data_IF_667628182824
#
_entry.id   IF_667628182824
#
_cell.length_a   1.000
_cell.length_b   1.000
_cell.length_c   1.000
_cell.angle_alpha   90.00
_cell.angle_beta   90.00
_cell.angle_gamma   90.00
#
_symmetry.space_group_name_H-M   'P 1'
#
loop_
_entity.id
_entity.type
_entity.pdbx_description
1 polymer ?
#
# COMPACT_ATOMS: atom_id res chain seq x y z
N UNK A 1 17.69 1.34 4.44
CA UNK A 1 17.28 2.71 4.97
C UNK A 1 18.15 3.56 4.38
N UNK A 2 17.57 4.38 3.24
CA UNK A 2 18.65 5.65 2.66
C UNK A 2 17.85 7.06 3.75
N UNK A 3 18.78 7.88 4.07
CA UNK A 3 18.50 9.22 4.72
C UNK A 3 18.22 10.35 3.46
N UNK A 4 17.22 11.06 4.02
CA UNK A 4 16.40 11.98 3.20
C UNK A 4 17.30 13.28 3.82
N UNK A 5 17.46 14.64 2.74
CA UNK A 5 17.66 15.67 3.13
C UNK A 5 17.15 16.55 3.96
N UNK A 6 16.41 16.34 5.00
CA UNK A 6 15.74 16.50 6.24
C UNK A 6 16.53 15.86 7.25
N UNK A 7 17.15 16.09 8.06
CA UNK A 7 17.73 15.36 9.73
C UNK A 7 16.61 14.83 10.42
N UNK A 8 15.51 14.54 10.02
CA UNK A 8 15.01 13.67 10.95
C UNK A 8 13.92 12.35 9.56
N UNK A 9 14.19 12.64 8.29
CA UNK A 9 13.05 11.58 7.88
C UNK A 9 13.83 10.23 7.00
N UNK A 10 13.45 9.32 7.38
CA UNK A 10 14.15 8.11 7.24
C UNK A 10 13.33 7.32 5.96
N UNK A 11 13.93 7.20 4.55
CA UNK A 11 12.93 6.19 3.38
C UNK A 11 13.10 4.63 4.23
N UNK A 12 11.96 3.81 4.50
CA UNK A 12 12.01 2.62 4.96
C UNK A 12 11.67 2.08 3.66
N UNK A 13 12.60 1.03 3.03
CA UNK A 13 12.43 0.22 2.30
C UNK A 13 11.94 -1.41 2.23
N UNK A 14 11.03 -1.69 2.56
CA UNK A 14 10.65 -3.29 2.80
C UNK A 14 10.94 -3.69 1.39
N UNK A 15 10.72 -5.35 1.83
CA UNK A 15 10.80 -6.22 1.23
C UNK A 15 9.37 -6.61 1.28
N UNK A 16 8.58 -7.75 0.97
CA UNK A 16 7.43 -8.34 0.97
C UNK A 16 7.56 -9.26 2.29
N UNK A 17 8.53 -10.19 2.82
CA UNK A 17 8.97 -10.70 4.00
C UNK A 17 8.80 -10.23 4.94
N UNK A 18 9.60 -8.25 4.78
CA UNK A 18 9.37 -7.66 5.81
C UNK A 18 7.84 -7.04 6.26
N UNK A 19 7.38 -6.71 4.83
CA UNK A 19 5.81 -6.79 5.05
C UNK A 19 4.59 -7.40 5.74
N UNK A 20 4.97 -8.72 5.69
CA UNK A 20 4.73 -9.97 6.20
C UNK A 20 4.68 -10.57 7.73
N UNK A 21 6.17 -10.13 8.24
CA UNK A 21 6.66 -9.42 8.88
C UNK A 21 5.88 -8.46 9.59
N UNK A 22 5.86 -7.67 9.35
CA UNK A 22 5.03 -6.42 10.25
C UNK A 22 3.84 -6.24 10.27
N UNK A 23 3.17 -7.20 9.46
CA UNK A 23 1.52 -7.98 9.88
C UNK A 23 1.26 -8.68 10.98
N UNK A 24 2.37 -9.84 10.57
CA UNK A 24 2.25 -11.11 12.02
C UNK A 24 2.55 -10.02 13.42
N UNK A 25 3.10 -8.58 13.39
CA UNK A 25 3.10 -7.98 14.80
C UNK A 25 1.86 -6.86 14.99
N UNK A 26 0.93 -7.28 14.31
CA UNK A 26 -0.54 -6.31 14.52
C UNK A 26 -1.47 -6.88 15.59
N UNK A 27 -1.93 -5.80 16.69
CA UNK A 27 -2.39 -6.16 17.39
C UNK A 27 -3.72 -6.49 17.18
N UNK A 28 -4.88 -6.06 16.51
CA UNK A 28 -5.86 -6.62 16.00
C UNK A 28 -5.87 -6.88 14.68
N UNK A 29 -7.27 -7.46 14.53
CA UNK A 29 -7.99 -7.95 12.55
C UNK A 29 -8.26 -6.17 11.82
N UNK A 30 -8.00 -5.43 12.41
CA UNK A 30 -8.18 -4.12 11.98
C UNK A 30 -6.90 -3.53 11.61
N UNK A 31 -6.03 -3.54 12.64
CA UNK A 31 -4.58 -2.83 12.57
C UNK A 31 -3.76 -3.91 11.38
N UNK A 32 -4.02 -5.61 11.34
CA UNK A 32 -3.67 -5.89 10.23
C UNK A 32 -4.35 -5.39 8.90
N UNK A 33 -5.47 -5.37 8.45
CA UNK A 33 -6.17 -4.67 8.01
C UNK A 33 -5.73 -3.37 7.38
N UNK A 34 -5.09 -2.61 8.47
CA UNK A 34 -4.75 -1.47 7.79
C UNK A 34 -3.44 -1.44 7.24
N UNK A 35 -2.23 -2.57 7.75
CA UNK A 35 -1.49 -3.01 6.63
C UNK A 35 -1.50 -3.32 5.63
N UNK A 36 -2.94 -3.92 4.99
CA UNK A 36 -2.61 -4.70 4.07
C UNK A 36 -3.34 -3.36 3.35
N UNK A 37 -4.07 -2.45 3.39
CA UNK A 37 -4.46 -1.91 2.45
C UNK A 37 -3.60 -0.85 2.11
N UNK A 38 -3.04 -0.21 3.10
CA UNK A 38 -1.51 0.24 2.62
C UNK A 38 -0.42 -0.07 1.84
N UNK A 39 -0.61 -1.40 1.90
CA UNK A 39 1.07 -2.51 1.65
C UNK A 39 1.01 -2.98 0.46
N UNK A 40 -0.59 -4.05 0.28
CA UNK A 40 -1.22 -4.38 -0.61
C UNK A 40 -2.01 -3.74 -1.79
N UNK A 41 -2.58 -2.65 -1.58
CA UNK A 41 -3.82 -2.05 -2.35
C UNK A 41 -3.36 -0.73 -2.50
N UNK A 42 -2.35 0.05 -1.86
CA UNK A 42 -1.37 1.20 -2.29
C UNK A 42 -2.07 2.28 -1.71
N UNK A 43 -3.07 2.44 -0.34
CA UNK A 43 -4.34 3.14 0.16
C UNK A 43 -2.97 4.09 0.80
N UNK A 44 -3.74 5.16 0.82
CA UNK A 44 -2.84 6.46 1.88
C UNK A 44 -3.26 6.72 3.03
N UNK A 45 -2.94 7.10 3.89
CA UNK A 45 -3.35 6.58 5.83
C UNK A 45 -4.58 7.50 5.50
N UNK A 46 -5.46 9.00 4.42
CA UNK A 46 -6.67 9.46 4.51
C UNK A 46 -7.46 8.50 3.93
N UNK A 47 -7.40 7.48 2.96
CA UNK A 47 -8.16 7.00 1.79
C UNK A 47 -8.35 5.46 2.69
N UNK A 48 -7.90 5.07 3.92
CA UNK A 48 -8.08 4.02 4.58
C UNK A 48 -9.51 4.67 5.15
N UNK A 49 -9.81 5.19 6.24
CA UNK A 49 -11.14 5.76 6.76
C UNK A 49 -12.80 5.60 6.19
N UNK A 50 -12.43 5.98 4.67
CA UNK A 50 -13.24 6.35 3.68
C UNK A 50 -14.02 4.55 3.20
N UNK A 51 -13.26 3.71 3.24
CA UNK A 51 -13.30 2.39 2.76
C UNK A 51 -14.69 1.84 3.76
N UNK A 52 -15.51 1.39 2.89
CA UNK A 52 -16.68 0.83 3.14
C UNK A 52 -16.45 -0.77 2.73
N UNK A 53 -17.54 -2.00 3.29
CA UNK A 53 -17.64 -3.22 2.68
C UNK A 53 -18.36 -2.84 1.08
N UNK A 54 -19.17 -1.85 1.37
CA UNK A 54 -19.71 -1.62 -0.44
C UNK A 54 -18.95 -0.91 -1.52
N UNK A 55 -17.45 -0.68 -0.84
CA UNK A 55 -16.66 0.12 -1.93
C UNK A 55 -15.74 -1.55 -2.36
N UNK A 56 -15.60 -2.51 -2.13
CA UNK A 56 -15.23 -4.20 -2.94
C UNK A 56 -16.10 -4.44 -4.15
N UNK A 57 -15.48 -4.16 -5.18
CA UNK A 57 -16.51 -4.61 -6.75
C UNK A 57 -15.51 -5.72 -7.47
N UNK A 58 -16.50 -6.79 -7.81
CA UNK A 58 -16.18 -7.65 -8.66
C UNK A 58 -16.60 -7.33 -10.08
N UNK A 59 -14.99 -7.80 -10.76
CA UNK A 59 -15.42 -6.94 -12.09
C UNK A 59 -16.10 -8.48 -12.70
N UNK A 60 -16.40 -7.72 -14.39
CA UNK A 60 -17.37 -8.74 -15.02
C UNK A 60 -16.83 -10.25 -15.09
N UNK A 61 -15.23 -9.91 -15.63
CA UNK A 61 -14.52 -11.72 -15.40
C UNK A 61 -14.68 -12.58 -14.36
N UNK A 62 -15.59 -12.09 -13.19
CA UNK A 62 -15.54 -12.65 -12.27
C UNK A 62 -14.50 -13.79 -11.27
N UNK A 63 -13.55 -12.89 -11.88
CA UNK A 63 -11.94 -13.15 -11.20
C UNK A 63 -11.19 -12.43 -10.73
N UNK A 64 -11.74 -11.23 -10.91
CA UNK A 64 -10.90 -9.92 -10.46
C UNK A 64 -11.36 -9.07 -9.34
N UNK A 65 -10.90 -8.45 -8.77
CA UNK A 65 -11.87 -6.93 -7.50
C UNK A 65 -11.04 -5.66 -7.77
N UNK A 66 -12.11 -4.80 -7.75
CA UNK A 66 -11.43 -3.52 -7.26
C UNK A 66 -11.83 -2.82 -6.03
N UNK A 67 -11.14 -1.98 -5.59
CA UNK A 67 -11.58 -1.19 -4.28
C UNK A 67 -11.96 0.23 -5.11
N UNK A 68 -13.01 0.30 -4.48
CA UNK A 68 -13.73 1.88 -4.91
C UNK A 68 -12.87 3.03 -3.53
N UNK A 69 -12.07 4.01 -4.31
CA UNK A 69 -11.47 4.84 -2.85
C UNK A 69 -12.38 6.21 -3.48
N UNK A 70 -13.10 6.47 -2.23
CA UNK A 70 -14.15 7.75 -2.75
C UNK A 70 -13.52 8.58 -3.22
N UNK A 71 -12.76 8.99 -2.10
CA UNK A 71 -11.54 10.50 -2.93
C UNK A 71 -10.59 10.42 -2.07
N UNK A 72 -9.62 10.23 -3.58
CA UNK A 72 -8.62 10.14 -3.27
C UNK A 72 -7.26 11.85 -3.03
N UNK A 73 -5.91 11.95 -3.33
CA UNK A 73 -5.46 13.28 -3.01
C UNK A 73 -5.96 14.01 -4.08
N UNK A 74 -6.83 15.02 -3.85
CA UNK A 74 -6.50 16.46 -5.35
C UNK A 74 -6.02 17.11 -4.45
N UNK A 75 -4.91 17.45 -5.84
CA UNK A 75 -4.41 18.73 -5.69
C UNK A 75 -4.95 20.35 -6.41
N UNK A 76 -6.08 19.73 -6.58
CA UNK A 76 -6.71 21.10 -7.45
C UNK A 76 -7.66 21.50 -6.25
N UNK A 77 -7.95 21.33 -5.12
CA UNK A 77 -8.88 21.66 -4.26
C UNK A 77 -10.49 21.75 -4.13
N UNK A 78 -10.63 20.45 -5.24
CA UNK A 78 -12.48 20.22 -5.20
C UNK A 78 -12.52 18.77 -4.59
N UNK A 79 -11.98 18.33 -3.64
CA UNK A 79 -12.45 16.76 -3.19
C UNK A 79 -11.33 16.08 -3.69
N UNK A 80 -11.05 15.14 -3.14
CA UNK A 80 -10.21 13.86 -3.56
C UNK A 80 -10.75 13.10 -5.33
N UNK A 81 -9.83 12.89 -6.32
CA UNK A 81 -10.35 12.58 -7.09
C UNK A 81 -10.49 10.42 -6.95
N UNK A 82 -12.01 10.35 -7.65
CA UNK A 82 -12.03 8.84 -7.29
C UNK A 82 -11.33 8.31 -7.94
N UNK A 83 -10.86 6.98 -7.12
CA UNK A 83 -10.10 5.78 -8.55
C UNK A 83 -10.44 4.18 -7.98
N UNK A 84 -10.43 3.41 -8.62
CA UNK A 84 -10.42 2.15 -8.67
C UNK A 84 -9.35 1.24 -8.52
N UNK A 85 -8.56 1.18 -7.28
CA UNK A 85 -7.50 0.19 -6.67
C UNK A 85 -7.89 -1.09 -7.33
N UNK A 86 -6.42 -1.68 -7.71
CA UNK A 86 -6.71 -3.29 -7.78
C UNK A 86 -6.62 -3.64 -6.18
N UNK A 87 -7.64 -4.33 -6.30
CA UNK A 87 -8.16 -5.52 -4.77
C UNK A 87 -7.17 -6.70 -4.86
N UNK A 88 -6.10 -7.24 -4.49
CA UNK A 88 -6.03 -8.86 -4.61
C UNK A 88 -6.73 -9.44 -4.18
N UNK A 89 -6.48 -10.46 -4.48
CA UNK A 89 -7.82 -11.57 -3.96
C UNK A 89 -8.20 -11.81 -2.46
N UNK A 90 -6.97 -12.14 -1.79
CA UNK A 90 -6.09 -12.37 -0.42
C UNK A 90 -6.75 -11.38 0.57
N UNK A 91 -6.93 -9.96 0.00
CA UNK A 91 -7.37 -8.82 0.60
C UNK A 91 -8.48 -8.75 0.63
N UNK A 92 -9.32 -8.99 -0.17
CA UNK A 92 -10.69 -9.15 -0.49
C UNK A 92 -11.09 -9.73 0.71
N UNK A 93 -10.76 -11.25 0.62
CA UNK A 93 -11.12 -12.43 1.79
C UNK A 93 -11.22 -12.07 2.94
N UNK A 94 -9.64 -11.35 3.31
CA UNK A 94 -9.62 -10.30 4.75
C UNK A 94 -10.51 -9.67 5.04
N UNK A 95 -10.88 -8.65 4.22
CA UNK A 95 -11.95 -7.35 4.54
C UNK A 95 -12.97 -8.22 4.59
N UNK A 96 -13.83 -9.36 4.08
CA UNK A 96 -15.24 -10.25 3.95
C UNK A 96 -14.85 -10.44 5.32
N UNK A 97 -13.43 -11.35 5.77
CA UNK A 97 -13.07 -12.31 7.04
C UNK A 97 -14.20 -10.82 8.11
N UNK A 98 -13.03 -9.80 8.26
CA UNK A 98 -13.39 -8.85 9.54
C UNK A 98 -14.24 -8.01 8.99
N UNK A 99 -15.11 -8.00 8.40
CA UNK A 99 -16.52 -7.28 8.56
C UNK A 99 -17.50 -8.30 8.90
N UNK A 100 -17.61 -9.55 8.45
CA UNK A 100 -18.54 -10.60 9.63
C UNK A 100 -18.15 -10.54 10.43
N UNK A 101 -16.93 -10.69 10.87
CA UNK A 101 -16.64 -10.81 12.36
C UNK A 101 -17.01 -9.92 13.12
N UNK A 102 -16.98 -8.28 12.91
CA UNK A 102 -16.93 -7.07 13.24
C UNK A 102 -18.66 -6.44 12.96
N UNK A 103 -19.43 -7.49 12.31
CA UNK A 103 -20.89 -7.19 12.18
C UNK A 103 -20.72 -5.85 11.48
N UNK A 104 -19.67 -5.62 10.54
CA UNK A 104 -19.74 -4.03 10.12
C UNK A 104 -20.57 -3.67 8.66
N UNK A 105 -21.53 -2.79 8.91
CA UNK A 105 -22.36 -2.78 7.92
C UNK A 105 -22.01 -2.27 6.64
N UNK A 106 -22.85 -2.77 5.04
CA UNK A 106 -22.74 -2.37 3.96
C UNK A 106 -22.06 -0.59 4.18
N UNK A 107 -22.53 0.16 5.00
CA UNK A 107 -22.50 1.73 4.35
C UNK A 107 -21.95 2.18 5.44
N UNK A 108 -21.27 1.62 6.84
CA UNK A 108 -19.90 1.92 7.79
C UNK A 108 -18.82 1.54 7.33
N UNK A 109 -18.10 2.21 7.63
CA UNK A 109 -16.41 2.23 7.45
C UNK A 109 -16.02 0.84 8.02
N UNK A 110 -14.84 0.25 7.44
CA UNK A 110 -14.14 -0.67 8.06
C UNK A 110 -13.48 -0.31 9.31
N UNK A 111 -12.65 0.81 8.96
CA UNK A 111 -11.63 1.49 9.88
C UNK A 111 -12.30 2.79 10.21
N UNK A 112 -12.91 2.56 11.33
CA UNK A 112 -13.56 3.83 12.17
C UNK A 112 -12.19 4.82 13.15
N UNK A 113 -11.67 5.49 12.28
CA UNK A 113 -10.38 5.84 13.09
C UNK A 113 -9.99 7.42 12.26
N UNK A 114 -9.59 8.03 12.47
CA UNK A 114 -9.00 9.55 11.79
C UNK A 114 -7.41 8.93 10.55
N UNK A 115 -7.25 9.83 10.07
CA UNK A 115 -5.86 9.65 9.44
C UNK A 115 -4.75 9.40 10.07
N UNK A 116 -5.06 10.12 11.35
CA UNK A 116 -4.20 10.35 12.43
C UNK A 116 -3.86 8.75 13.19
N UNK A 117 -5.01 8.53 13.08
CA UNK A 117 -5.64 7.00 14.33
C UNK A 117 -5.01 6.45 13.21
N UNK A 118 -4.89 6.11 11.82
CA UNK A 118 -4.14 4.97 10.87
C UNK A 118 -2.69 5.15 10.97
N UNK A 119 -2.56 6.29 11.09
CA UNK A 119 -0.44 6.47 11.39
C UNK A 119 -0.60 5.60 11.85
N UNK A 120 -0.60 6.32 13.61
CA UNK A 120 -0.92 5.78 14.67
C UNK A 120 -0.55 4.11 14.80
N UNK A 121 -1.66 3.57 14.54
CA UNK A 121 -1.66 2.07 14.23
C UNK A 121 -0.13 1.44 13.50
N UNK A 122 0.15 2.31 12.61
CA UNK A 122 1.12 1.86 11.74
C UNK A 122 2.21 1.52 12.80
N UNK A 123 3.04 3.28 13.57
CA UNK A 123 3.66 3.29 14.22
C UNK A 123 3.86 2.40 15.38
N UNK A 124 2.42 2.34 15.52
CA UNK A 124 2.42 1.20 16.96
C UNK A 124 3.04 -0.21 16.43
N UNK A 125 2.42 -0.77 15.40
CA UNK A 125 2.44 -2.15 15.05
C UNK A 125 4.23 -2.19 14.49
N UNK A 126 5.03 -1.48 14.10
CA UNK A 126 6.17 -1.14 13.71
C UNK A 126 6.95 -1.14 15.17
N UNK A 127 6.53 -0.72 15.86
CA UNK A 127 7.47 -0.47 17.34
C UNK A 127 7.20 -1.69 17.67
N UNK A 128 5.91 -2.37 17.66
CA UNK A 128 5.95 -4.10 18.06
C UNK A 128 7.09 -5.06 17.30
N UNK A 129 7.12 -4.92 15.71
CA UNK A 129 7.82 -6.14 15.11
C UNK A 129 8.99 -5.40 15.73
N UNK A 130 9.91 -4.35 15.38
CA UNK A 130 11.35 -4.00 16.32
C UNK A 130 11.07 -5.02 17.10
N UNK A 131 10.73 -4.25 18.18
CA UNK A 131 10.46 -5.59 19.53
C UNK A 131 10.75 -6.62 19.75
N UNK A 132 10.09 -7.58 18.53
CA UNK A 132 9.98 -8.44 18.63
C UNK A 132 10.82 -9.47 17.82
N UNK A 133 11.32 -8.76 17.03
CA UNK A 133 12.05 -9.31 15.67
C UNK A 133 14.19 -8.82 16.34
N UNK A 134 14.02 -7.84 17.10
CA UNK A 134 15.30 -6.87 17.30
C UNK A 134 15.92 -6.05 16.52
N UNK A 135 14.81 -5.62 15.15
CA UNK A 135 15.56 -5.23 14.17
C UNK A 135 14.96 -3.80 14.39
N UNK A 136 16.02 -2.64 14.65
CA UNK A 136 15.10 -1.47 14.62
C UNK A 136 14.61 -1.04 13.53
N UNK A 137 15.27 -1.11 12.23
CA UNK A 137 14.40 -0.42 10.89
C UNK A 137 13.00 -0.25 11.19
N UNK A 138 12.42 -1.00 12.03
CA UNK A 138 10.53 -1.51 11.98
C UNK A 138 10.11 0.32 12.43
N UNK A 139 11.71 0.64 13.52
CA UNK A 139 10.68 1.92 14.41
C UNK A 139 10.80 2.87 13.16
N UNK A 140 11.49 3.20 12.18
CA UNK A 140 11.27 4.25 11.04
C UNK A 140 10.18 3.60 10.10
N UNK A 141 9.07 2.57 10.05
CA UNK A 141 8.21 2.14 9.46
C UNK A 141 7.44 2.98 9.48
N UNK A 142 6.22 3.96 8.61
CA UNK A 142 5.39 4.65 8.49
C UNK A 142 4.40 4.44 7.46
N UNK A 143 2.82 5.12 7.19
CA UNK A 143 2.26 4.65 6.34
C UNK A 143 2.41 4.96 4.86
N UNK A 144 3.33 5.45 4.80
CA UNK A 144 4.05 6.35 3.56
C UNK A 144 4.88 5.02 3.11
N UNK A 145 5.36 4.42 4.15
CA UNK A 145 6.61 3.41 3.45
C UNK A 145 5.82 1.99 3.12
N UNK A 146 4.49 1.91 3.64
CA UNK A 146 3.53 1.06 3.02
C UNK A 146 3.13 1.19 1.61
N UNK A 147 2.86 2.34 1.27
CA UNK A 147 2.59 2.89 -0.32
C UNK A 147 3.79 2.96 -1.26
N UNK A 148 5.52 3.02 -0.64
CA UNK A 148 5.98 2.93 -1.11
C UNK A 148 6.17 1.16 -1.41
N UNK A 149 6.26 0.40 -0.99
CA UNK A 149 6.30 -0.71 -0.45
C UNK A 149 5.29 -1.33 -1.67
N UNK A 150 3.82 -1.11 -2.27
CA UNK A 150 2.94 -1.43 -2.80
C UNK A 150 3.92 -0.76 -4.21
N UNK A 151 3.97 0.04 -4.75
CA UNK A 151 4.69 1.02 -5.71
C UNK A 151 6.22 0.10 -6.15
N UNK A 152 7.03 0.50 -5.45
CA UNK A 152 8.13 -0.86 -5.53
C UNK A 152 8.03 -2.15 -6.24
N UNK A 153 7.49 -2.68 -5.35
CA UNK A 153 6.56 -4.21 -5.60
C UNK A 153 6.05 -3.94 -7.09
N UNK A 154 5.15 -3.28 -7.32
CA UNK A 154 4.70 -3.74 -8.75
C UNK A 154 5.68 -3.20 -10.46
N UNK A 155 5.70 -2.22 -9.32
CA UNK A 155 6.92 -1.25 -10.87
C UNK A 155 8.54 -1.97 -10.69
N UNK A 156 9.30 -2.43 -9.69
CA UNK A 156 10.69 -2.92 -9.96
C UNK A 156 10.41 -4.26 -9.89
N UNK A 157 9.99 -4.73 -9.09
CA UNK A 157 9.92 -6.25 -8.97
C UNK A 157 9.24 -7.44 -9.43
N UNK A 158 7.80 -6.72 -10.05
CA UNK A 158 7.24 -7.24 -11.10
C UNK A 158 6.92 -6.85 -12.12
N UNK A 159 7.56 -5.66 -12.35
CA UNK A 159 8.26 -5.07 -14.02
C UNK A 159 6.38 -4.57 -14.42
N UNK A 160 5.51 -4.24 -13.88
CA UNK A 160 4.09 -4.21 -14.29
C UNK A 160 4.02 -2.63 -15.38
N UNK A 161 3.99 -2.40 -16.16
CA UNK A 161 3.84 -1.49 -16.82
C UNK A 161 3.20 -0.27 -16.08
N UNK A 162 4.23 0.95 -15.81
CA UNK A 162 3.76 2.22 -15.18
C UNK A 162 2.51 2.90 -15.67
N UNK A 163 1.94 2.93 -15.99
CA UNK A 163 0.54 3.57 -16.56
C UNK A 163 -0.35 2.50 -16.14
N UNK A 164 -0.54 1.34 -15.51
CA UNK A 164 -0.99 0.42 -15.10
C UNK A 164 -1.00 0.47 -13.54
N UNK A 165 0.12 0.78 -13.06
CA UNK A 165 0.40 1.24 -11.76
C UNK A 165 0.09 2.53 -11.46
N UNK A 166 -0.01 3.46 -12.22
CA UNK A 166 -0.35 4.71 -11.89
C UNK A 166 -2.12 5.08 -12.07
N UNK A 167 -2.53 3.81 -12.81
CA UNK A 167 -4.16 3.96 -12.72
C UNK A 167 -4.81 3.30 -11.74
N UNK A 168 -4.25 2.50 -11.24
CA UNK A 168 -4.91 1.92 -9.80
C UNK A 168 -4.14 2.46 -8.83
N UNK A 169 -3.11 3.42 -8.63
CA UNK A 169 -2.59 3.67 -7.79
C UNK A 169 -3.24 5.47 -7.27
N UNK A 170 -3.37 5.64 -8.23
CA UNK A 170 -3.92 6.90 -8.42
C UNK A 170 -2.24 7.95 -8.21
N UNK A 171 -1.60 7.77 -9.79
CA UNK A 171 -0.71 8.83 -9.96
C UNK A 171 -1.21 9.82 -11.17
N UNK A 172 -1.12 10.84 -10.98
CA UNK A 172 -1.62 11.74 -12.36
C UNK A 172 -0.21 12.00 -13.09
N UNK A 173 1.14 11.86 -13.01
CA UNK A 173 2.00 11.49 -13.99
C UNK A 173 3.29 10.87 -13.62
N UNK A 174 4.50 10.78 -14.61
CA UNK A 174 5.45 9.84 -14.23
C UNK A 174 6.17 10.38 -13.50
N UNK A 175 6.46 11.58 -13.09
CA UNK A 175 7.36 12.93 -12.32
C UNK A 175 6.42 11.95 -10.85
N UNK A 176 5.26 11.98 -10.45
CA UNK A 176 5.02 11.33 -8.89
C UNK A 176 5.30 10.13 -8.55
N UNK A 177 5.53 9.20 -9.91
CA UNK A 177 6.18 7.65 -9.75
C UNK A 177 7.79 7.49 -9.35
N UNK A 178 8.18 8.43 -10.29
CA UNK A 178 9.81 8.54 -10.44
C UNK A 178 10.68 7.77 -8.69
N UNK A 179 9.90 8.92 -7.20
CA UNK A 179 10.61 8.81 -6.28
C UNK A 179 10.56 7.05 -5.75
N UNK A 180 9.62 6.41 -6.67
CA UNK A 180 9.43 4.80 -5.83
C UNK A 180 10.19 4.07 -7.07
N UNK A 181 10.96 4.48 -7.84
CA UNK A 181 11.75 4.04 -9.05
C UNK A 181 13.34 3.80 -8.48
N UNK A 182 13.87 2.90 -8.48
CA UNK A 182 15.34 3.12 -8.01
C UNK A 182 15.63 3.19 -9.60
N UNK A 183 16.99 3.57 -9.59
CA UNK A 183 17.99 3.40 -11.00
C UNK A 183 18.17 1.92 -11.10
N UNK A 184 18.36 1.40 -12.43
CA UNK A 184 18.66 0.05 -12.50
C UNK A 184 20.32 0.05 -12.48
N UNK A 185 20.93 -1.22 -12.09
CA UNK A 185 22.26 -1.64 -12.19
C UNK A 185 22.48 -1.81 -12.94
N UNK A 186 24.05 -1.70 -13.50
CA UNK A 186 24.14 -2.01 -14.94
C UNK A 186 23.69 -3.18 -15.15
N UNK A 187 24.05 -4.21 -14.38
CA UNK A 187 23.38 -5.99 -14.33
C UNK A 187 22.16 -6.33 -14.71
N UNK A 188 21.24 -5.29 -14.27
CA UNK A 188 19.93 -4.99 -14.45
C UNK A 188 19.59 -4.52 -15.66
N UNK A 189 20.22 -3.81 -15.94
CA UNK A 189 19.93 -3.40 -17.39
C UNK A 189 20.39 -4.08 -18.60
N UNK A 190 21.64 -5.16 -18.20
CA UNK A 190 21.94 -5.96 -19.25
C UNK A 190 20.81 -7.09 -19.27
N UNK A 191 20.10 -7.67 -17.98
CA UNK A 191 19.30 -9.03 -18.01
C UNK A 191 18.34 -8.59 -18.90
N UNK A 192 18.09 -7.36 -18.82
CA UNK A 192 16.66 -6.73 -18.87
C UNK A 192 16.71 -6.55 -20.65
N UNK A 193 17.79 -6.00 -21.08
CA UNK A 193 18.15 -6.84 -22.69
C UNK A 193 18.38 -7.87 -23.33
N UNK A 194 18.55 -8.64 -22.90
CA UNK A 194 18.57 -10.23 -22.62
C UNK A 194 17.38 -11.14 -22.55
N UNK A 195 16.71 -10.56 -21.76
CA UNK A 195 14.89 -10.98 -21.91
C UNK A 195 14.15 -10.26 -22.74
N UNK A 196 14.58 -9.54 -23.51
CA UNK A 196 13.66 -8.58 -24.13
C UNK A 196 14.13 -9.09 -25.85
N UNK A 197 14.91 -10.22 -25.92
CA UNK A 197 15.64 -10.46 -26.66
C UNK A 197 16.72 -9.46 -28.01
N UNK A 198 17.24 -8.48 -27.28
CA UNK A 198 17.67 -7.26 -28.05
C UNK A 198 19.43 -7.45 -28.12
N UNK A 199 20.05 -8.78 -27.71
CA UNK A 199 21.19 -9.23 -27.14
C UNK A 199 21.62 -10.55 -28.01
#
# INVERSE_FOLDING_TARGET
MEATAKDDEYKVWMTDTELEELRRHAATHRDDLIIQLGGYVGLRAFEIPQIEPRHVRRTEDGEHYRLRVPEGKDTSGNGGKPRNAYLPRDVESDIHRYANAENVDRHQPLVELSERGVRDVVKRTAERAAEATGDDDYRYVSSHDLRRRFAQRLLVEKQVNPRVVMQVGGWDSFQAIEPYLNAPTPEVVNEAFEEAGLV
#
